data_IF_579805325193
#
_entry.id   IF_579805325193
#
_cell.length_a   1.000
_cell.length_b   1.000
_cell.length_c   1.000
_cell.angle_alpha   90.00
_cell.angle_beta   90.00
_cell.angle_gamma   90.00
#
_symmetry.space_group_name_H-M   'P 1'
#
loop_
_entity.id
_entity.type
_entity.pdbx_description
1 polymer ?
#
# COMPACT_ATOMS: atom_id res chain seq x y z
N UNK A 1 -41.72 -18.46 1.84
CA UNK A 1 -40.91 -18.19 1.29
C UNK A 1 -40.05 -18.87 2.72
N UNK A 2 -38.73 -19.43 3.22
CA UNK A 2 -38.66 -20.69 4.34
C UNK A 2 -37.16 -19.78 5.06
N UNK A 3 -37.51 -19.24 5.85
CA UNK A 3 -37.09 -18.43 7.02
C UNK A 3 -35.89 -19.46 7.66
N UNK A 4 -34.64 -19.91 7.33
CA UNK A 4 -34.02 -20.66 8.24
C UNK A 4 -33.77 -19.59 9.59
N UNK A 5 -33.62 -20.45 11.18
CA UNK A 5 -33.48 -19.72 12.42
C UNK A 5 -31.69 -20.42 12.23
N UNK A 6 -31.38 -19.18 12.35
CA UNK A 6 -29.47 -19.17 12.67
C UNK A 6 -29.51 -20.14 14.30
N UNK A 7 -28.45 -20.68 14.35
CA UNK A 7 -28.36 -21.14 15.46
C UNK A 7 -27.72 -20.60 16.78
N UNK A 8 -27.47 -20.37 17.65
CA UNK A 8 -26.75 -19.72 18.54
C UNK A 8 -24.95 -19.52 17.97
N UNK A 9 -24.59 -21.06 17.45
CA UNK A 9 -23.33 -20.63 17.25
C UNK A 9 -23.04 -19.64 16.00
N UNK A 10 -23.90 -20.34 15.02
CA UNK A 10 -24.05 -19.94 13.53
C UNK A 10 -23.65 -18.31 13.98
N UNK A 11 -24.05 -17.84 14.89
CA UNK A 11 -24.30 -16.13 15.05
C UNK A 11 -23.28 -16.01 16.24
N UNK A 12 -22.70 -16.72 16.89
CA UNK A 12 -20.88 -16.63 17.31
C UNK A 12 -20.57 -16.34 15.98
N UNK A 13 -20.29 -17.39 15.62
CA UNK A 13 -19.18 -17.55 14.39
C UNK A 13 -19.39 -16.31 13.56
N UNK A 14 -20.44 -15.55 12.78
CA UNK A 14 -20.82 -14.75 12.33
C UNK A 14 -20.06 -13.37 13.11
N UNK A 15 -20.21 -13.05 14.84
CA UNK A 15 -19.78 -12.10 15.33
C UNK A 15 -18.44 -11.98 15.31
N UNK A 16 -17.81 -13.13 15.73
CA UNK A 16 -16.39 -13.18 15.48
C UNK A 16 -15.64 -12.62 14.57
N UNK A 17 -16.63 -13.16 13.38
CA UNK A 17 -15.79 -13.00 11.87
C UNK A 17 -15.86 -11.55 11.45
N UNK A 18 -17.14 -10.97 11.99
CA UNK A 18 -17.14 -9.39 12.02
C UNK A 18 -16.22 -8.35 12.64
N UNK A 19 -16.19 -9.10 13.62
CA UNK A 19 -15.11 -8.19 14.86
C UNK A 19 -13.88 -8.89 13.90
N UNK A 20 -13.39 -9.59 13.19
CA UNK A 20 -12.13 -9.46 13.09
C UNK A 20 -11.52 -8.58 11.45
N UNK A 21 -13.18 -8.76 10.98
CA UNK A 21 -13.35 -7.58 9.46
C UNK A 21 -12.54 -6.47 9.72
N UNK A 22 -13.40 -5.94 11.15
CA UNK A 22 -12.56 -4.88 11.63
C UNK A 22 -11.48 -4.17 11.45
N UNK A 23 -10.96 -4.95 12.17
CA UNK A 23 -9.67 -4.77 12.04
C UNK A 23 -8.80 -5.38 11.38
N UNK A 24 -8.78 -4.86 10.22
CA UNK A 24 -8.65 -4.73 8.89
C UNK A 24 -8.36 -3.45 7.86
N UNK A 25 -7.62 -2.69 8.97
CA UNK A 25 -7.98 -1.55 8.49
C UNK A 25 -7.08 -0.98 7.65
N UNK A 26 -6.92 -0.67 6.52
CA UNK A 26 -6.01 -0.26 5.41
C UNK A 26 -4.93 1.49 6.16
N UNK A 27 -4.03 1.37 6.68
CA UNK A 27 -2.88 2.50 6.54
C UNK A 27 -2.94 3.04 5.02
N UNK A 28 -2.97 4.54 4.70
CA UNK A 28 -2.54 5.11 3.91
C UNK A 28 -1.59 6.49 4.09
N UNK A 29 -0.71 6.39 3.37
CA UNK A 29 0.67 7.46 3.67
C UNK A 29 -0.28 9.33 2.72
N UNK A 30 -0.16 9.60 3.09
CA UNK A 30 -0.38 10.86 2.23
C UNK A 30 0.80 12.09 2.41
N UNK A 31 1.52 12.75 1.36
CA UNK A 31 2.41 12.71 0.88
C UNK A 31 2.68 13.94 -0.36
N UNK A 32 3.15 14.90 -0.95
CA UNK A 32 3.20 15.56 -1.74
C UNK A 32 1.53 15.62 -2.75
N UNK A 33 0.62 15.67 -1.92
CA UNK A 33 -0.45 16.18 -2.80
C UNK A 33 -1.73 14.61 -2.88
N UNK A 34 -0.39 13.14 -3.17
CA UNK A 34 -0.54 11.90 -3.22
C UNK A 34 -1.06 11.56 -1.97
N UNK A 35 -2.10 10.40 -2.10
CA UNK A 35 -2.43 9.12 -0.85
C UNK A 35 -2.21 8.26 -1.51
N UNK A 36 -1.07 7.17 -0.75
CA UNK A 36 -1.14 6.11 -1.25
C UNK A 36 -1.25 4.78 -0.22
N UNK A 37 -1.65 3.73 -0.51
CA UNK A 37 -1.74 3.27 0.71
C UNK A 37 -0.13 1.84 1.24
N UNK A 38 -0.32 1.92 2.10
CA UNK A 38 0.88 1.33 3.07
C UNK A 38 1.59 -0.05 2.22
N UNK A 39 0.72 -0.84 2.04
CA UNK A 39 0.87 -1.97 1.26
C UNK A 39 1.42 -1.89 -0.09
N UNK A 40 0.95 -0.66 -0.26
CA UNK A 40 1.30 -0.47 -2.00
C UNK A 40 2.91 0.17 -2.11
N UNK A 41 3.47 0.60 -1.03
CA UNK A 41 4.50 1.48 -0.97
C UNK A 41 5.60 0.33 -0.41
N UNK A 42 5.52 -0.95 0.52
CA UNK A 42 5.96 -1.94 0.34
C UNK A 42 6.21 -2.89 -0.28
N UNK A 43 5.03 -3.16 -1.44
CA UNK A 43 5.92 -3.76 -2.64
C UNK A 43 6.47 -2.80 -3.57
N UNK A 44 6.25 -1.87 -3.62
CA UNK A 44 7.12 -0.98 -4.51
C UNK A 44 8.85 -1.04 -4.11
N UNK A 45 8.76 -1.23 -2.92
CA UNK A 45 10.18 -2.39 -2.38
C UNK A 45 10.69 -3.25 -2.93
N UNK A 46 9.92 -3.61 -2.86
CA UNK A 46 9.97 -5.39 -3.51
C UNK A 46 10.28 -5.59 -4.99
N UNK A 47 10.00 -4.80 -6.06
CA UNK A 47 9.43 -4.27 -7.23
C UNK A 47 11.07 -3.74 -7.68
N UNK A 48 11.34 -2.58 -6.88
CA UNK A 48 12.49 -2.66 -6.99
C UNK A 48 14.20 -3.14 -6.47
N UNK A 49 14.01 -3.98 -5.91
CA UNK A 49 14.61 -5.27 -5.47
C UNK A 49 14.99 -6.16 -6.22
N UNK A 50 14.02 -6.69 -7.36
CA UNK A 50 13.95 -7.67 -8.54
C UNK A 50 14.61 -6.75 -9.66
N UNK A 51 14.22 -5.56 -9.92
CA UNK A 51 14.83 -4.99 -10.90
C UNK A 51 16.59 -4.53 -10.48
N UNK A 52 17.27 -4.44 -9.40
CA UNK A 52 18.59 -4.76 -9.02
C UNK A 52 18.93 -5.61 -9.54
N UNK A 53 18.15 -6.82 -9.19
CA UNK A 53 18.92 -8.15 -9.50
C UNK A 53 18.81 -8.51 -10.79
N UNK A 54 18.19 -7.72 -11.51
CA UNK A 54 18.44 -8.49 -12.84
C UNK A 54 19.35 -7.46 -13.71
N UNK A 55 19.95 -7.97 -15.14
CA UNK A 55 20.59 -6.79 -16.10
C UNK A 55 20.08 -6.20 -16.57
N UNK A 56 19.66 -4.55 -15.68
CA UNK A 56 18.88 -3.44 -16.12
C UNK A 56 19.82 -3.14 -17.48
N UNK A 57 18.92 -3.28 -18.58
CA UNK A 57 19.22 -2.00 -19.94
C UNK A 57 18.87 -0.86 -18.86
N UNK A 58 20.11 -0.20 -18.55
CA UNK A 58 20.01 0.90 -18.56
C UNK A 58 18.72 1.94 -19.43
N UNK A 59 17.59 2.27 -18.43
CA UNK A 59 16.87 3.21 -19.15
C UNK A 59 17.30 4.78 -18.84
N UNK A 60 18.09 5.33 -19.39
CA UNK A 60 18.49 6.80 -19.18
C UNK A 60 17.31 7.56 -19.20
N UNK A 61 16.19 7.38 -18.48
CA UNK A 61 14.99 8.09 -18.33
C UNK A 61 14.85 8.74 -17.33
N UNK A 62 14.56 9.97 -16.82
CA UNK A 62 14.28 10.59 -15.79
C UNK A 62 13.56 10.25 -14.66
N UNK A 63 12.57 9.51 -15.22
CA UNK A 63 11.83 8.03 -14.59
C UNK A 63 12.28 6.99 -13.76
N UNK A 64 11.88 6.86 -12.71
CA UNK A 64 12.07 5.28 -12.35
C UNK A 64 11.87 4.45 -12.42
N UNK A 65 12.93 3.33 -12.83
CA UNK A 65 12.11 2.02 -13.85
C UNK A 65 10.98 1.35 -13.43
N UNK A 66 10.76 1.16 -11.96
CA UNK A 66 9.31 1.03 -11.50
C UNK A 66 8.50 1.29 -12.13
N UNK A 67 8.19 2.64 -12.71
CA UNK A 67 6.87 3.31 -13.67
C UNK A 67 7.00 2.53 -14.69
N UNK A 68 7.63 1.59 -15.53
CA UNK A 68 7.61 1.10 -16.56
C UNK A 68 7.18 -0.75 -16.10
N UNK A 69 7.12 -0.97 -14.45
CA UNK A 69 6.58 -2.37 -14.21
C UNK A 69 5.23 -2.43 -14.60
N UNK A 70 4.70 -3.30 -14.96
CA UNK A 70 3.05 -3.65 -15.17
C UNK A 70 2.86 -4.36 -13.64
N UNK A 71 3.63 -4.36 -12.59
CA UNK A 71 3.04 -4.75 -11.06
C UNK A 71 3.30 -3.95 -10.42
N UNK A 72 3.56 -2.31 -11.13
CA UNK A 72 3.71 -1.41 -9.90
C UNK A 72 2.19 -1.42 -9.42
N UNK A 73 1.68 -1.07 -8.19
CA UNK A 73 0.47 -0.72 -7.28
C UNK A 73 -0.58 0.40 -8.32
N UNK A 74 -1.25 0.09 -8.62
CA UNK A 74 -2.14 1.50 -9.86
C UNK A 74 -2.50 2.72 -8.48
N UNK A 75 -2.58 2.80 -6.96
CA UNK A 75 -2.29 4.06 -6.35
C UNK A 75 -0.67 4.55 -6.57
N UNK A 76 0.19 3.85 -7.02
CA UNK A 76 1.42 4.46 -6.72
C UNK A 76 1.32 5.27 -8.63
N UNK A 77 0.94 4.58 -9.64
CA UNK A 77 1.07 5.20 -11.24
C UNK A 77 0.59 6.84 -11.06
N UNK A 78 -0.12 7.27 -10.67
CA UNK A 78 0.43 8.78 -10.26
C UNK A 78 1.24 9.78 -10.25
N UNK A 79 2.39 8.80 -9.10
CA UNK A 79 3.55 9.81 -9.17
C UNK A 79 4.34 9.81 -10.24
N UNK A 80 4.39 8.35 -10.84
CA UNK A 80 4.71 8.51 -12.35
C UNK A 80 4.57 9.68 -13.16
N UNK A 81 3.94 10.48 -13.51
CA UNK A 81 3.51 11.79 -13.65
C UNK A 81 4.18 13.26 -13.33
N UNK A 82 4.82 12.75 -12.41
CA UNK A 82 5.24 13.92 -11.60
C UNK A 82 6.69 13.69 -12.07
N UNK A 83 7.62 15.09 -12.22
CA UNK A 83 8.84 15.11 -12.31
C UNK A 83 9.39 14.47 -11.85
N UNK A 84 9.48 14.56 -10.12
CA UNK A 84 9.94 14.27 -9.02
C UNK A 84 9.85 13.04 -8.52
N UNK A 85 9.53 11.85 -9.25
CA UNK A 85 8.86 11.14 -9.16
C UNK A 85 10.14 9.99 -8.09
N UNK A 86 11.19 10.07 -8.49
CA UNK A 86 12.37 9.48 -7.63
C UNK A 86 11.95 10.01 -6.58
N UNK A 87 12.11 11.17 -6.13
CA UNK A 87 12.72 11.91 -4.57
C UNK A 87 11.11 11.29 -3.89
N UNK A 88 10.14 11.54 -4.55
CA UNK A 88 8.25 11.00 -3.97
C UNK A 88 8.44 9.50 -3.52
N UNK A 89 8.95 8.44 -4.69
CA UNK A 89 8.99 7.42 -3.96
C UNK A 89 10.09 7.24 -3.02
N UNK A 90 11.35 7.77 -3.21
CA UNK A 90 12.16 8.02 -1.94
C UNK A 90 11.63 8.02 -0.27
N UNK A 91 10.90 9.40 -0.48
CA UNK A 91 10.17 9.64 0.66
C UNK A 91 8.96 9.05 0.99
N UNK A 92 8.14 8.39 0.50
CA UNK A 92 7.09 7.89 0.95
C UNK A 92 7.81 6.29 1.02
N UNK A 93 8.75 5.71 0.47
CA UNK A 93 9.40 4.53 1.42
C UNK A 93 10.15 4.86 3.00
N UNK A 94 10.51 6.09 3.31
CA UNK A 94 11.02 6.42 4.28
C UNK A 94 10.16 6.88 5.49
N UNK A 95 8.86 7.39 5.05
CA UNK A 95 7.62 7.40 5.51
C UNK A 95 6.77 5.99 6.29
N UNK A 96 6.89 4.61 4.91
CA UNK A 96 6.64 3.83 5.49
C UNK A 96 7.16 2.95 6.25
N UNK A 97 8.75 3.25 6.85
CA UNK A 97 9.75 2.28 6.93
C UNK A 97 9.26 2.96 8.97
N UNK A 98 8.99 1.61 9.57
CA UNK A 98 8.51 1.74 10.80
C UNK A 98 7.24 2.94 11.40
N UNK A 99 7.38 4.39 10.73
CA UNK A 99 6.24 4.91 10.96
C UNK A 99 5.23 4.70 10.26
N UNK A 100 4.56 4.07 9.53
CA UNK A 100 2.90 4.00 9.60
C UNK A 100 3.31 2.61 9.68
N UNK A 101 3.69 1.83 10.24
CA UNK A 101 3.34 0.44 11.03
C UNK A 101 2.99 0.89 12.36
N UNK A 102 3.64 2.02 12.90
CA UNK A 102 3.35 1.90 14.52
C UNK A 102 2.26 3.27 14.60
N UNK A 103 2.05 3.74 13.09
CA UNK A 103 1.13 5.19 13.28
C UNK A 103 1.82 5.83 14.01
N UNK A 104 2.82 6.55 13.69
CA UNK A 104 3.79 7.21 14.92
C UNK A 104 3.95 8.76 13.82
N UNK A 105 3.53 8.43 12.67
CA UNK A 105 3.62 9.51 11.70
C UNK A 105 2.74 10.58 11.19
N UNK A 106 2.52 11.52 11.04
CA UNK A 106 1.13 12.03 10.74
C UNK A 106 0.77 12.29 9.35
N UNK A 107 1.40 11.77 8.42
CA UNK A 107 1.20 11.30 7.12
C UNK A 107 0.81 10.55 7.27
N UNK A 108 0.55 9.11 8.08
CA UNK A 108 -0.15 8.08 8.37
C UNK A 108 -1.80 8.39 8.19
N UNK A 109 -2.71 8.08 8.03
CA UNK A 109 -3.63 7.79 7.87
C UNK A 109 -5.09 6.61 7.86
N UNK A 110 -5.54 6.08 8.80
CA UNK A 110 -6.32 5.14 8.71
C UNK A 110 -6.01 4.48 9.92
N UNK A 111 -5.29 4.83 11.10
CA UNK A 111 -5.21 4.22 12.15
C UNK A 111 -5.79 4.15 13.03
N UNK A 112 -6.26 3.22 14.01
CA UNK A 112 -6.97 3.28 15.46
C UNK A 112 -6.66 2.82 16.49
#
# INVERSE_FOLDING_TARGET
MRGRAMSGSQLQAAMVLLLLLQSVQSVYIKYDGFQVKLESVKKLSELEKQQTSEPQLKTSGLLPAVCHDPALPLDLQPVCASQEAASIFKALKTISTDECELCMNVACTGCS
#
